data_IF_206013659178
#
_entry.id   IF_206013659178
#
_cell.length_a   1.000
_cell.length_b   1.000
_cell.length_c   1.000
_cell.angle_alpha   90.00
_cell.angle_beta   90.00
_cell.angle_gamma   90.00
#
_symmetry.space_group_name_H-M   'P 1'
#
loop_
_entity.id
_entity.type
_entity.pdbx_description
1 polymer ?
#
# COMPACT_ATOMS: atom_id res chain seq x y z
N UNK A 1 26.08 5.61 36.98
CA UNK A 1 25.64 4.66 37.91
C UNK A 1 25.43 3.40 36.84
N UNK A 2 26.56 2.41 36.74
CA UNK A 2 26.93 1.54 36.16
C UNK A 2 26.19 0.52 36.88
N UNK A 3 25.12 -0.57 35.84
CA UNK A 3 24.88 -1.97 35.84
C UNK A 3 25.64 -2.76 35.17
N UNK A 4 26.35 -3.35 36.02
CA UNK A 4 27.10 -4.41 35.50
C UNK A 4 25.94 -6.08 35.67
N UNK A 5 25.86 -6.99 34.60
CA UNK A 5 24.94 -7.95 34.62
C UNK A 5 25.65 -9.30 33.98
N UNK A 6 26.12 -10.02 35.32
CA UNK A 6 26.26 -10.88 35.41
C UNK A 6 25.84 -12.23 34.40
N UNK A 7 26.69 -13.16 33.87
CA UNK A 7 26.39 -14.54 32.87
C UNK A 7 26.87 -15.72 34.14
N UNK A 8 25.66 -16.81 34.01
CA UNK A 8 25.70 -17.88 34.68
C UNK A 8 26.63 -18.46 33.85
N UNK A 9 27.67 -19.64 34.71
CA UNK A 9 28.37 -20.42 33.89
C UNK A 9 27.65 -21.60 34.23
N UNK A 10 27.40 -22.29 33.64
CA UNK A 10 26.96 -24.14 33.41
C UNK A 10 28.20 -24.84 33.40
N UNK A 11 28.52 -25.89 34.84
CA UNK A 11 29.51 -26.61 34.54
C UNK A 11 28.72 -28.51 34.76
N UNK A 12 30.00 -28.54 34.00
CA UNK A 12 29.42 -30.33 33.52
C UNK A 12 30.14 -31.04 34.15
N UNK A 13 29.69 -31.59 34.75
CA UNK A 13 29.68 -33.03 35.74
C UNK A 13 30.45 -34.22 34.82
N UNK A 14 31.47 -33.97 34.58
CA UNK A 14 31.85 -36.12 34.44
C UNK A 14 31.65 -37.14 35.11
N UNK A 15 30.69 -37.87 35.00
CA UNK A 15 30.73 -39.23 35.85
C UNK A 15 31.17 -40.33 34.84
N UNK A 16 32.74 -41.12 35.71
CA UNK A 16 33.75 -42.29 35.10
C UNK A 16 32.81 -42.80 35.96
N UNK A 17 32.12 -44.05 35.58
CA UNK A 17 31.84 -45.67 36.08
C UNK A 17 32.74 -46.62 35.20
N UNK A 18 33.63 -47.22 36.03
CA UNK A 18 34.35 -48.37 35.59
C UNK A 18 32.98 -49.89 35.63
N UNK A 19 33.63 -50.53 34.73
CA UNK A 19 33.85 -52.16 35.02
C UNK A 19 32.57 -53.06 34.65
N UNK A 20 32.78 -53.66 33.79
CA UNK A 20 32.01 -54.86 33.50
C UNK A 20 31.97 -55.99 32.26
N UNK A 21 32.78 -56.62 31.98
CA UNK A 21 33.49 -57.69 31.16
C UNK A 21 32.61 -58.47 31.25
N UNK A 22 31.78 -58.73 29.99
CA UNK A 22 29.87 -59.82 30.06
C UNK A 22 30.57 -60.29 28.42
N UNK A 23 30.78 -61.70 28.14
CA UNK A 23 31.16 -62.40 26.34
C UNK A 23 30.48 -62.39 25.72
N UNK A 24 31.39 -62.12 24.66
CA UNK A 24 31.15 -62.25 23.09
C UNK A 24 29.74 -62.89 23.01
N UNK A 25 28.66 -62.72 22.48
CA UNK A 25 27.88 -62.97 21.60
C UNK A 25 28.28 -63.14 20.26
N UNK A 26 28.29 -64.02 19.65
CA UNK A 26 28.75 -64.09 17.82
C UNK A 26 27.88 -62.79 17.19
N UNK A 27 27.64 -61.57 16.41
CA UNK A 27 26.81 -61.15 16.04
C UNK A 27 26.66 -61.85 14.48
N UNK A 28 25.32 -62.23 14.14
CA UNK A 28 24.63 -62.82 13.02
C UNK A 28 25.24 -61.58 12.24
N UNK A 29 25.45 -62.27 10.84
CA UNK A 29 25.61 -60.81 9.58
C UNK A 29 24.75 -59.97 9.03
N UNK A 30 24.35 -59.15 9.39
CA UNK A 30 23.08 -58.05 9.19
C UNK A 30 23.31 -58.01 7.64
N UNK A 31 22.28 -58.62 7.23
CA UNK A 31 21.87 -58.18 5.86
C UNK A 31 21.67 -56.93 5.41
N UNK A 32 22.58 -56.41 4.10
CA UNK A 32 22.39 -55.11 3.87
C UNK A 32 21.17 -54.52 3.66
N UNK A 33 20.59 -53.55 4.06
CA UNK A 33 19.32 -53.08 3.98
C UNK A 33 19.91 -52.55 2.39
N UNK A 34 18.74 -52.79 1.16
CA UNK A 34 18.71 -52.07 0.19
C UNK A 34 18.58 -50.66 0.50
N UNK A 35 19.37 -49.57 -0.39
CA UNK A 35 18.88 -48.45 -0.10
C UNK A 35 17.66 -48.03 -0.95
N UNK A 36 16.57 -47.27 0.54
CA UNK A 36 15.71 -46.81 0.48
C UNK A 36 15.79 -46.13 -1.14
N UNK A 37 14.98 -46.71 -2.06
CA UNK A 37 15.05 -45.57 -3.29
C UNK A 37 14.60 -44.40 -3.32
N UNK A 38 14.85 -43.23 -4.12
CA UNK A 38 14.05 -42.01 -3.99
C UNK A 38 12.70 -41.76 -3.81
N UNK A 39 12.97 -41.46 -2.24
CA UNK A 39 11.13 -41.26 -2.38
C UNK A 39 10.77 -40.05 -3.10
N UNK A 40 10.17 -40.45 -3.65
CA UNK A 40 9.17 -39.19 -4.65
C UNK A 40 8.64 -38.12 -3.89
N UNK A 41 8.87 -36.62 -4.23
CA UNK A 41 8.09 -35.64 -2.52
C UNK A 41 6.95 -35.99 -2.80
N UNK A 42 5.81 -35.96 -1.77
CA UNK A 42 4.55 -36.12 -1.25
C UNK A 42 3.81 -35.00 -2.44
N UNK A 43 2.90 -35.36 -3.26
CA UNK A 43 2.16 -34.04 -3.90
C UNK A 43 1.75 -32.87 -2.91
N UNK A 44 1.70 -31.68 -3.44
CA UNK A 44 0.93 -30.75 -2.47
C UNK A 44 -0.26 -30.21 -3.12
N UNK A 45 -1.16 -29.75 -2.47
CA UNK A 45 -2.74 -29.05 -3.19
C UNK A 45 -2.84 -27.65 -2.44
N UNK A 46 -2.96 -26.87 -3.64
CA UNK A 46 -3.23 -25.56 -3.46
C UNK A 46 -4.90 -25.33 -3.71
N UNK A 47 -5.57 -25.13 -2.92
CA UNK A 47 -6.81 -24.51 -2.89
C UNK A 47 -6.83 -23.12 -2.51
N UNK A 48 -7.78 -22.38 -3.50
CA UNK A 48 -8.32 -21.08 -3.21
C UNK A 48 -9.40 -21.23 -3.25
N UNK A 49 -10.08 -19.61 -2.84
CA UNK A 49 -10.88 -18.80 -2.77
C UNK A 49 -11.13 -17.42 -3.59
N UNK A 50 -11.52 -17.35 -4.56
CA UNK A 50 -11.53 -15.84 -5.84
C UNK A 50 -12.74 -14.95 -5.36
N UNK A 51 -13.01 -14.13 -4.88
CA UNK A 51 -14.06 -12.84 -4.17
C UNK A 51 -13.76 -11.73 -5.53
N UNK A 52 -14.35 -11.15 -5.12
CA UNK A 52 -14.82 -9.65 -5.59
C UNK A 52 -13.55 -8.71 -4.86
N UNK A 53 -13.33 -7.48 -5.17
CA UNK A 53 -12.76 -6.85 -4.54
C UNK A 53 -13.61 -6.02 -3.58
N UNK A 54 -14.43 -5.54 -4.11
CA UNK A 54 -15.92 -4.91 -3.85
C UNK A 54 -16.62 -5.70 -3.36
N UNK A 55 -17.02 -5.66 -1.83
CA UNK A 55 -18.24 -6.56 -1.40
C UNK A 55 -17.97 -8.15 -1.58
N UNK A 56 -16.70 -8.66 -1.67
CA UNK A 56 -16.78 -9.99 -0.85
C UNK A 56 -17.57 -11.17 -1.58
N UNK A 57 -18.12 -10.60 -2.56
CA UNK A 57 -18.92 -11.68 -3.51
C UNK A 57 -18.12 -12.73 -4.22
N UNK A 58 -18.29 -14.37 -4.40
CA UNK A 58 -17.54 -15.32 -5.03
C UNK A 58 -17.64 -14.76 -6.34
N UNK A 59 -16.74 -15.59 -7.01
CA UNK A 59 -16.87 -15.17 -8.69
C UNK A 59 -16.24 -16.33 -9.19
N UNK A 60 -17.32 -17.06 -9.95
CA UNK A 60 -17.65 -18.28 -10.42
C UNK A 60 -17.89 -17.96 -11.95
N UNK A 61 -17.00 -19.32 -12.59
CA UNK A 61 -16.48 -19.22 -13.84
C UNK A 61 -15.24 -18.35 -14.48
N UNK A 62 -14.10 -17.97 -13.51
CA UNK A 62 -13.56 -17.22 -14.08
C UNK A 62 -12.61 -18.74 -14.42
N UNK A 63 -11.58 -18.02 -15.29
CA UNK A 63 -10.67 -19.65 -15.64
C UNK A 63 -9.22 -18.98 -14.60
N UNK A 64 -8.57 -19.88 -14.27
CA UNK A 64 -7.49 -19.73 -12.94
C UNK A 64 -6.70 -20.97 -13.77
N UNK A 65 -5.08 -19.65 -14.49
CA UNK A 65 -4.13 -20.83 -14.65
C UNK A 65 -3.02 -20.76 -13.21
N UNK A 66 -2.39 -21.36 -13.25
CA UNK A 66 -1.23 -21.85 -12.51
C UNK A 66 -0.03 -22.51 -12.67
N UNK A 67 0.98 -22.20 -13.63
CA UNK A 67 2.01 -22.73 -14.19
C UNK A 67 2.02 -23.33 -15.30
N UNK A 68 0.75 -23.07 -16.10
CA UNK A 68 0.28 -23.74 -17.68
C UNK A 68 -0.93 -24.78 -17.07
N UNK A 69 -1.15 -25.28 -15.30
CA UNK A 69 -2.21 -26.07 -15.16
C UNK A 69 -3.54 -25.18 -15.20
N UNK A 70 -4.96 -25.49 -16.24
CA UNK A 70 -5.77 -24.74 -15.93
C UNK A 70 -6.77 -25.54 -15.43
N UNK A 71 -7.40 -24.22 -14.57
CA UNK A 71 -8.95 -24.82 -14.20
C UNK A 71 -10.21 -23.56 -13.94
N UNK A 72 -11.21 -23.90 -13.54
CA UNK A 72 -12.04 -22.86 -13.63
C UNK A 72 -12.52 -22.83 -11.97
N UNK A 73 -12.95 -21.64 -11.81
CA UNK A 73 -13.80 -21.56 -10.35
C UNK A 73 -14.90 -21.76 -9.87
N UNK A 74 -15.60 -22.73 -9.09
CA UNK A 74 -16.63 -23.24 -8.72
C UNK A 74 -18.11 -22.17 -8.86
N UNK A 75 -18.97 -22.30 -8.38
CA UNK A 75 -20.22 -21.38 -8.19
C UNK A 75 -19.53 -20.46 -6.70
N UNK A 76 -18.93 -21.21 -6.05
CA UNK A 76 -18.70 -20.54 -4.29
C UNK A 76 -17.33 -19.64 -4.98
N UNK A 77 -16.80 -19.73 -6.30
CA UNK A 77 -15.59 -18.95 -6.76
C UNK A 77 -14.36 -19.75 -5.98
N UNK A 78 -14.51 -21.02 -5.88
CA UNK A 78 -13.31 -22.10 -4.96
C UNK A 78 -12.59 -22.60 -6.31
N UNK A 79 -11.85 -23.00 -6.32
CA UNK A 79 -10.53 -23.50 -6.72
C UNK A 79 -9.72 -24.71 -6.46
N UNK A 80 -8.91 -25.72 -6.97
CA UNK A 80 -7.94 -26.86 -6.60
C UNK A 80 -6.97 -27.15 -7.58
N UNK A 81 -6.14 -27.18 -6.93
CA UNK A 81 -5.01 -27.95 -7.82
C UNK A 81 -3.99 -28.74 -7.61
N UNK A 82 -3.14 -30.20 -7.45
CA UNK A 82 -2.58 -30.60 -6.78
C UNK A 82 -1.12 -31.13 -7.99
N UNK A 83 0.10 -30.63 -7.23
CA UNK A 83 1.25 -30.82 -8.03
C UNK A 83 2.37 -31.71 -7.18
N UNK A 84 3.41 -31.49 -7.93
CA UNK A 84 4.66 -32.02 -7.18
C UNK A 84 5.15 -30.59 -6.74
N UNK A 85 5.52 -30.61 -5.34
CA UNK A 85 6.46 -29.70 -4.64
C UNK A 85 7.11 -28.90 -5.69
N UNK A 86 7.17 -27.06 -5.73
CA UNK A 86 7.76 -26.46 -6.09
C UNK A 86 8.60 -25.48 -5.02
N UNK A 87 9.31 -24.59 -6.23
CA UNK A 87 9.30 -23.15 -5.53
C UNK A 87 8.64 -22.23 -5.29
N UNK A 88 8.01 -21.51 -6.44
CA UNK A 88 7.12 -20.75 -6.89
C UNK A 88 6.90 -20.82 -8.53
N UNK A 89 5.04 -20.35 -8.68
CA UNK A 89 4.27 -20.38 -9.92
C UNK A 89 3.87 -19.20 -9.75
N UNK A 90 3.05 -18.84 -11.23
CA UNK A 90 2.38 -17.62 -11.25
C UNK A 90 0.87 -18.20 -11.23
N UNK A 91 0.25 -17.54 -10.78
CA UNK A 91 -1.35 -17.74 -10.18
C UNK A 91 -1.82 -16.30 -11.55
N UNK A 92 -2.89 -17.65 -12.79
CA UNK A 92 -3.34 -15.99 -12.84
C UNK A 92 -5.02 -16.34 -13.34
N UNK A 93 -5.92 -15.26 -13.36
CA UNK A 93 -7.29 -15.15 -13.45
C UNK A 93 -7.62 -14.16 -14.56
N UNK A 94 -8.59 -14.82 -15.29
CA UNK A 94 -9.05 -14.27 -16.21
C UNK A 94 -10.46 -14.46 -16.80
N UNK A 95 -11.36 -13.96 -17.00
CA UNK A 95 -12.99 -13.73 -17.56
C UNK A 95 -12.96 -12.36 -17.73
N UNK A 96 -14.38 -12.64 -18.75
CA UNK A 96 -14.70 -11.03 -19.55
C UNK A 96 -15.60 -10.18 -18.05
N UNK A 97 -16.02 -10.98 -16.82
CA UNK A 97 -16.53 -10.04 -15.73
C UNK A 97 -15.49 -9.50 -15.01
N UNK A 98 -14.18 -9.61 -14.74
CA UNK A 98 -13.11 -9.26 -14.39
C UNK A 98 -11.98 -8.56 -15.04
N UNK A 99 -10.95 -7.31 -14.18
CA UNK A 99 -9.99 -7.04 -14.71
C UNK A 99 -8.98 -8.19 -15.18
N UNK A 100 -8.37 -8.93 -15.51
CA UNK A 100 -7.20 -9.94 -15.57
C UNK A 100 -6.36 -9.99 -14.05
N UNK A 101 -5.83 -10.51 -13.27
CA UNK A 101 -5.41 -10.95 -11.79
C UNK A 101 -4.34 -11.87 -12.08
N UNK A 102 -3.12 -11.41 -11.65
CA UNK A 102 -2.04 -12.22 -11.70
C UNK A 102 -0.88 -11.92 -10.76
N UNK A 103 -1.01 -13.17 -9.74
CA UNK A 103 -0.02 -12.93 -8.40
C UNK A 103 1.11 -13.95 -8.85
N UNK A 104 2.25 -13.95 -7.82
CA UNK A 104 3.31 -15.27 -7.58
C UNK A 104 2.64 -15.77 -6.17
N UNK A 105 2.88 -17.36 -6.19
CA UNK A 105 2.45 -18.25 -5.08
C UNK A 105 3.82 -18.82 -4.73
N UNK A 106 3.82 -19.29 -4.02
CA UNK A 106 4.73 -20.42 -3.25
C UNK A 106 4.20 -21.74 -3.35
N UNK A 107 4.67 -22.54 -4.08
CA UNK A 107 3.85 -24.34 -4.04
C UNK A 107 4.72 -24.91 -3.50
N UNK A 108 5.52 -24.59 -2.54
CA UNK A 108 6.29 -25.11 -1.50
C UNK A 108 5.67 -26.87 -0.56
N UNK A 109 4.29 -26.38 -0.49
CA UNK A 109 3.38 -27.29 0.99
C UNK A 109 2.41 -26.81 0.27
N UNK A 110 1.07 -27.81 0.72
CA UNK A 110 -0.10 -27.67 0.79
C UNK A 110 -0.57 -26.37 1.52
N UNK A 111 -1.49 -25.58 1.00
CA UNK A 111 -2.05 -24.37 1.88
C UNK A 111 -3.54 -23.82 0.62
N UNK A 112 -4.15 -22.97 1.59
CA UNK A 112 -5.16 -22.31 0.93
C UNK A 112 -4.77 -21.03 0.50
N UNK A 113 -5.61 -20.23 -0.33
CA UNK A 113 -5.53 -19.16 -0.97
C UNK A 113 -6.55 -18.02 -1.11
N UNK A 114 -6.80 -17.12 -0.22
CA UNK A 114 -8.05 -15.92 -0.69
C UNK A 114 -7.45 -14.96 -1.48
N UNK A 115 -8.39 -15.02 -2.53
CA UNK A 115 -7.75 -13.94 -4.01
C UNK A 115 -9.06 -13.42 -4.11
N UNK A 116 -8.39 -11.73 -4.12
CA UNK A 116 -9.64 -11.29 -5.02
C UNK A 116 -9.47 -10.70 -6.12
N UNK A 117 -10.17 -10.17 -7.08
CA UNK A 117 -9.91 -9.20 -8.08
C UNK A 117 -11.37 -8.31 -8.15
N UNK A 118 -10.94 -7.44 -9.36
CA UNK A 118 -11.69 -6.74 -10.01
C UNK A 118 -12.56 -6.70 -10.54
N UNK A 119 -14.21 -7.13 -10.08
CA UNK A 119 -15.30 -7.13 -10.89
C UNK A 119 -15.55 -6.11 -11.87
N UNK A 120 -15.68 -6.02 -12.91
CA UNK A 120 -16.08 -5.30 -14.50
C UNK A 120 -17.77 -5.46 -14.43
N UNK A 121 -18.53 -4.61 -14.68
CA UNK A 121 -19.95 -4.44 -14.47
C UNK A 121 -20.38 -3.99 -13.33
N UNK A 122 -20.08 -3.76 -12.50
CA UNK A 122 -20.43 -3.62 -10.63
C UNK A 122 -20.44 -1.75 -10.27
N UNK A 123 -19.99 -1.11 -11.71
CA UNK A 123 -19.87 0.48 -11.62
C UNK A 123 -18.47 0.59 -11.12
N UNK A 124 -17.24 -0.11 -11.77
CA UNK A 124 -16.20 -0.13 -11.85
C UNK A 124 -15.74 0.60 -13.08
N UNK A 125 -15.00 1.66 -13.65
CA UNK A 125 -14.67 2.24 -14.37
C UNK A 125 -12.83 2.56 -14.51
N UNK A 126 -12.23 1.42 -15.45
CA UNK A 126 -11.04 0.59 -15.27
C UNK A 126 -10.10 2.32 -15.69
N UNK A 127 -10.61 2.67 -17.04
CA UNK A 127 -10.06 4.27 -17.47
C UNK A 127 -9.95 4.76 -15.99
N UNK A 128 -11.06 5.39 -15.19
CA UNK A 128 -10.91 6.33 -14.16
C UNK A 128 -9.64 5.71 -13.56
N UNK A 129 -9.91 4.47 -12.74
CA UNK A 129 -8.57 3.98 -11.76
C UNK A 129 -7.18 4.03 -12.60
N UNK A 130 -7.08 3.88 -13.78
CA UNK A 130 -5.85 4.24 -14.50
C UNK A 130 -5.41 5.91 -14.37
N UNK A 131 -6.37 6.45 -14.15
CA UNK A 131 -6.18 7.94 -13.96
C UNK A 131 -5.58 8.28 -12.95
N UNK A 132 -6.72 7.84 -11.62
CA UNK A 132 -6.66 7.78 -10.23
C UNK A 132 -5.27 7.30 -9.60
N UNK A 133 -5.03 6.01 -10.01
CA UNK A 133 -4.12 4.87 -9.47
C UNK A 133 -2.63 5.66 -10.19
N UNK A 134 -2.58 5.38 -11.87
CA UNK A 134 -1.70 4.95 -12.44
C UNK A 134 -0.96 6.14 -12.88
N UNK A 135 -1.69 7.49 -12.88
CA UNK A 135 -0.76 8.73 -13.27
C UNK A 135 -1.52 8.52 -15.20
N UNK A 136 -2.45 7.96 -15.48
CA UNK A 136 -2.85 7.74 -16.81
C UNK A 136 -3.24 9.23 -17.46
N UNK A 137 -3.75 10.14 -16.75
CA UNK A 137 -3.91 11.59 -16.89
C UNK A 137 -2.60 12.49 -16.53
N UNK A 138 -1.68 12.15 -16.25
CA UNK A 138 -0.10 13.19 -16.46
C UNK A 138 0.50 12.87 -17.41
N UNK A 139 0.51 11.08 -17.43
CA UNK A 139 1.45 10.62 -18.34
C UNK A 139 0.71 9.97 -19.27
N UNK A 140 -0.16 10.09 -20.30
CA UNK A 140 -1.11 8.99 -21.24
C UNK A 140 -0.62 8.07 -21.48
N UNK A 141 -1.07 6.87 -21.55
CA UNK A 141 -0.19 5.73 -21.68
C UNK A 141 1.00 5.04 -21.32
N UNK A 142 1.99 6.13 -20.58
CA UNK A 142 2.70 5.72 -19.46
C UNK A 142 2.12 5.36 -17.76
N UNK A 143 2.02 3.74 -17.84
CA UNK A 143 1.15 3.65 -16.41
C UNK A 143 2.26 3.34 -15.59
N UNK A 144 1.72 4.02 -14.51
CA UNK A 144 2.89 3.93 -13.03
C UNK A 144 2.35 3.11 -12.45
N UNK A 145 3.72 2.44 -11.84
CA UNK A 145 3.29 1.13 -10.92
C UNK A 145 2.19 1.34 -9.60
N UNK A 146 1.61 0.75 -9.34
CA UNK A 146 0.53 1.22 -7.50
C UNK A 146 1.89 1.88 -6.46
N UNK A 147 1.46 2.68 -6.05
CA UNK A 147 2.08 3.39 -4.50
C UNK A 147 1.10 3.67 -3.57
N UNK A 148 1.19 3.56 -2.41
CA UNK A 148 0.44 3.32 -1.43
C UNK A 148 1.39 3.54 0.10
N UNK A 149 0.43 3.89 1.22
CA UNK A 149 0.97 3.56 2.76
C UNK A 149 0.33 2.46 2.92
N UNK A 150 1.47 1.44 4.03
CA UNK A 150 0.77 0.05 4.55
C UNK A 150 0.88 0.18 5.99
N UNK A 151 0.76 1.26 6.25
CA UNK A 151 0.38 2.10 7.78
C UNK A 151 0.35 3.29 7.56
N UNK A 152 -0.32 3.45 9.07
CA UNK A 152 -0.90 4.74 9.35
C UNK A 152 0.21 5.75 9.36
N UNK A 153 0.88 6.83 8.62
CA UNK A 153 1.96 7.58 8.71
C UNK A 153 1.51 8.82 10.11
N UNK A 154 2.21 9.18 10.29
CA UNK A 154 2.81 10.37 11.56
C UNK A 154 2.86 11.72 10.59
N UNK A 155 1.85 12.78 10.76
CA UNK A 155 2.09 13.74 10.25
C UNK A 155 2.77 15.22 10.98
N UNK A 156 3.85 15.62 10.50
CA UNK A 156 4.45 16.52 11.27
C UNK A 156 4.28 18.55 10.35
N UNK A 157 3.77 18.86 11.56
CA UNK A 157 2.90 20.49 10.82
C UNK A 157 4.43 21.55 11.57
N UNK A 158 5.09 21.99 10.09
CA UNK A 158 5.60 23.31 10.45
C UNK A 158 5.15 24.47 11.30
N UNK A 159 5.54 24.84 12.08
CA UNK A 159 5.07 25.91 13.12
C UNK A 159 5.58 27.29 12.22
N UNK A 160 6.35 27.09 11.20
CA UNK A 160 7.01 28.15 10.61
C UNK A 160 7.03 28.08 9.22
N UNK A 161 7.00 29.34 8.60
CA UNK A 161 6.80 28.87 7.28
C UNK A 161 8.67 28.95 6.55
N UNK A 162 9.00 28.75 5.13
CA UNK A 162 10.33 28.93 4.85
C UNK A 162 11.60 30.22 5.16
N UNK A 163 10.88 30.96 5.33
CA UNK A 163 11.38 32.52 6.19
C UNK A 163 11.29 32.64 7.82
N UNK A 164 11.14 31.57 8.17
CA UNK A 164 11.42 31.77 9.78
C UNK A 164 9.69 31.92 10.53
N UNK A 165 8.95 32.39 9.66
CA UNK A 165 7.77 33.39 10.57
C UNK A 165 6.62 32.44 10.84
N UNK A 166 6.42 33.09 12.03
CA UNK A 166 5.45 32.23 12.71
C UNK A 166 4.19 32.00 12.04
N UNK A 167 3.50 30.80 11.79
CA UNK A 167 2.26 30.15 11.50
C UNK A 167 0.93 30.49 12.42
N UNK A 168 0.13 31.03 11.73
CA UNK A 168 -1.37 31.34 12.49
C UNK A 168 -1.66 29.91 13.63
N UNK A 169 -1.67 30.05 14.93
CA UNK A 169 -2.26 28.89 15.20
C UNK A 169 -3.76 27.89 15.18
N UNK A 170 -4.63 29.13 14.71
CA UNK A 170 -5.96 28.97 14.16
C UNK A 170 -6.08 28.16 12.67
N UNK A 171 -5.02 28.23 12.11
CA UNK A 171 -4.64 27.99 10.82
C UNK A 171 -4.13 26.36 10.87
N UNK A 172 -2.79 26.37 11.78
CA UNK A 172 -2.59 25.24 12.26
C UNK A 172 -3.89 23.76 12.83
N UNK A 173 -4.64 24.15 13.25
CA UNK A 173 -5.30 23.77 13.94
C UNK A 173 -6.32 23.04 12.52
N UNK A 174 -6.95 24.01 11.44
CA UNK A 174 -7.67 23.86 10.52
C UNK A 174 -6.94 22.76 9.70
N UNK A 175 -5.53 22.68 9.36
CA UNK A 175 -4.80 21.51 9.07
C UNK A 175 -5.06 20.57 9.65
N UNK A 176 -4.52 20.52 10.71
CA UNK A 176 -4.22 19.19 11.40
C UNK A 176 -5.96 18.53 11.14
N UNK A 177 -7.12 19.17 11.39
CA UNK A 177 -8.55 18.51 11.88
C UNK A 177 -8.71 18.02 10.59
N UNK A 178 -8.49 18.82 9.71
CA UNK A 178 -8.57 18.54 7.90
C UNK A 178 -7.55 17.08 7.16
N UNK A 179 -6.36 17.43 7.68
CA UNK A 179 -5.77 15.77 7.74
C UNK A 179 -5.77 14.51 7.84
N UNK A 180 -6.33 14.57 9.56
CA UNK A 180 -6.87 13.37 9.72
C UNK A 180 -8.04 12.87 9.70
N UNK A 181 -8.76 13.68 9.10
CA UNK A 181 -10.13 13.70 8.15
C UNK A 181 -10.09 13.05 7.18
N UNK A 182 -9.44 13.62 6.29
CA UNK A 182 -8.89 13.22 4.93
C UNK A 182 -7.71 12.16 4.96
N UNK A 183 -7.25 11.38 5.57
CA UNK A 183 -6.22 10.43 5.57
C UNK A 183 -7.39 8.80 5.81
N UNK A 184 -8.41 9.52 6.63
CA UNK A 184 -9.69 8.70 7.48
C UNK A 184 -10.05 8.02 6.19
N UNK A 185 -10.66 9.11 5.74
CA UNK A 185 -11.74 9.28 4.40
C UNK A 185 -11.08 8.71 3.22
N UNK A 186 -9.81 8.89 2.80
CA UNK A 186 -9.24 8.37 1.81
C UNK A 186 -8.92 6.71 1.55
N UNK A 187 -8.92 6.29 2.88
CA UNK A 187 -8.69 4.61 2.86
C UNK A 187 -9.55 4.14 3.62
N UNK A 188 -10.92 5.14 3.77
CA UNK A 188 -12.25 4.01 4.46
C UNK A 188 -11.37 3.92 5.51
N UNK A 189 -10.69 4.33 6.79
CA UNK A 189 -10.68 3.91 7.61
C UNK A 189 -9.39 3.10 7.89
N UNK A 190 -8.75 2.28 7.12
CA UNK A 190 -7.87 1.37 6.65
C UNK A 190 -6.32 1.83 7.02
N UNK A 191 -5.73 2.53 7.12
CA UNK A 191 -4.79 3.29 7.58
C UNK A 191 -5.12 4.02 9.14
N UNK A 192 -6.43 3.80 9.22
CA UNK A 192 -6.51 4.33 10.39
C UNK A 192 -6.11 6.26 10.89
N UNK A 193 -6.71 6.47 12.04
CA UNK A 193 -6.61 7.99 12.03
C UNK A 193 -4.94 8.27 12.57
N UNK A 194 -4.41 9.75 11.60
CA UNK A 194 -2.81 9.75 11.72
C UNK A 194 -2.49 10.88 12.93
N UNK A 195 -1.26 10.44 13.78
CA UNK A 195 -1.12 11.15 15.17
C UNK A 195 0.02 12.55 14.57
N UNK A 196 -0.67 13.35 14.65
CA UNK A 196 -0.05 14.30 14.72
C UNK A 196 0.94 15.27 15.01
N UNK A 197 2.28 15.76 15.20
CA UNK A 197 2.86 16.51 15.53
C UNK A 197 3.10 18.28 15.26
N UNK A 198 3.32 19.09 15.59
CA UNK A 198 4.03 20.54 15.85
C UNK A 198 5.15 20.67 16.16
N UNK A 199 5.73 21.65 15.55
CA UNK A 199 7.10 22.06 15.65
C UNK A 199 8.02 22.87 14.29
N UNK A 200 9.19 23.40 14.45
CA UNK A 200 9.76 24.10 13.55
C UNK A 200 10.84 23.90 12.96
N UNK A 201 10.74 22.41 13.41
CA UNK A 201 11.60 20.98 12.79
C UNK A 201 11.46 20.62 11.39
N UNK A 202 11.91 19.74 11.07
CA UNK A 202 11.28 18.90 10.05
C UNK A 202 11.25 17.79 9.94
N UNK A 203 10.48 16.44 9.45
CA UNK A 203 10.66 14.76 9.67
C UNK A 203 10.65 14.41 8.23
N UNK A 204 10.76 15.65 7.13
CA UNK A 204 11.29 14.91 6.11
C UNK A 204 12.60 14.15 6.14
N UNK A 205 12.37 12.94 4.82
CA UNK A 205 13.39 11.58 4.94
C UNK A 205 12.92 10.76 6.40
N UNK A 206 12.17 11.25 7.11
CA UNK A 206 11.86 10.64 8.56
C UNK A 206 10.61 8.78 8.12
N UNK A 207 11.46 7.85 8.40
CA UNK A 207 10.38 7.06 7.88
C UNK A 207 9.27 6.77 8.69
N UNK A 208 8.16 6.52 8.08
CA UNK A 208 6.58 6.88 8.72
C UNK A 208 6.40 8.36 8.82
N UNK A 209 6.84 8.88 8.50
CA UNK A 209 6.21 10.67 8.30
C UNK A 209 6.09 11.36 6.90
N UNK A 210 5.16 11.87 7.64
CA UNK A 210 4.77 13.04 5.87
C UNK A 210 4.98 14.38 6.77
N UNK A 211 5.65 15.60 6.47
CA UNK A 211 5.93 16.85 6.77
C UNK A 211 4.96 17.48 6.08
N UNK A 212 4.30 18.55 6.33
CA UNK A 212 3.32 19.52 5.88
C UNK A 212 4.06 20.91 6.25
N UNK A 213 4.71 21.66 5.05
CA UNK A 213 5.55 22.90 5.28
C UNK A 213 4.80 23.91 4.84
N UNK A 214 5.11 24.89 4.82
CA UNK A 214 4.59 25.96 3.87
C UNK A 214 5.61 27.42 3.11
N UNK A 215 5.58 26.99 2.03
CA UNK A 215 6.74 28.37 0.96
C UNK A 215 6.42 29.33 1.81
N UNK A 216 6.99 30.55 1.40
CA UNK A 216 7.19 31.84 2.26
C UNK A 216 6.10 32.37 1.17
N UNK A 217 5.24 33.10 1.65
CA UNK A 217 4.26 34.34 0.34
C UNK A 217 4.57 34.66 -0.60
N UNK A 218 3.91 34.83 -1.55
CA UNK A 218 4.15 34.36 -2.91
C UNK A 218 5.66 33.98 -3.50
N UNK A 219 6.03 32.93 -3.04
CA UNK A 219 6.97 32.32 -4.01
C UNK A 219 6.71 31.72 -4.58
N UNK A 220 5.55 30.77 -4.88
CA UNK A 220 4.87 29.91 -5.37
C UNK A 220 3.22 30.49 -6.13
N UNK A 221 3.24 29.83 -7.26
CA UNK A 221 2.53 30.76 -8.06
C UNK A 221 0.96 28.98 -8.42
N UNK A 222 1.09 28.26 -7.63
CA UNK A 222 0.63 27.13 -6.85
C UNK A 222 0.43 26.75 -5.52
N UNK A 223 -1.04 26.29 -5.63
CA UNK A 223 -1.92 26.22 -4.44
C UNK A 223 -1.08 24.78 -3.40
N UNK A 224 -0.88 23.93 -3.91
CA UNK A 224 -0.04 22.92 -3.01
C UNK A 224 0.47 22.27 -4.03
N UNK A 225 1.37 21.18 -3.68
CA UNK A 225 2.24 20.45 -3.68
C UNK A 225 2.77 18.94 -3.00
N UNK A 226 2.99 17.95 -3.76
CA UNK A 226 3.21 16.70 -2.59
C UNK A 226 3.89 15.80 -3.32
N UNK A 227 4.44 15.17 -2.54
CA UNK A 227 5.61 13.73 -2.80
C UNK A 227 4.24 12.92 -2.64
N UNK A 228 4.38 11.68 -3.83
CA UNK A 228 3.07 10.62 -4.09
C UNK A 228 3.93 9.10 -3.32
N UNK A 229 2.89 9.08 -2.14
CA UNK A 229 3.32 8.17 -1.29
C UNK A 229 4.77 7.78 -1.10
N UNK A 230 5.62 8.83 -0.79
CA UNK A 230 6.82 9.12 0.07
C UNK A 230 7.36 8.46 1.27
N UNK A 231 7.41 7.61 1.38
CA UNK A 231 7.72 7.47 3.13
C UNK A 231 8.96 8.32 3.56
N UNK A 232 8.41 9.20 4.37
CA UNK A 232 9.26 10.23 4.91
C UNK A 232 9.22 11.51 3.80
N UNK A 233 8.31 11.70 2.85
CA UNK A 233 7.94 12.63 2.36
C UNK A 233 7.33 13.71 2.91
N UNK A 234 6.81 14.86 1.87
CA UNK A 234 6.32 16.27 2.19
C UNK A 234 5.18 16.34 1.69
N UNK A 235 4.26 17.61 2.15
CA UNK A 235 3.14 18.82 1.51
C UNK A 235 3.93 19.88 1.31
N UNK A 236 3.67 20.75 0.42
CA UNK A 236 4.02 21.93 0.26
C UNK A 236 1.95 22.69 0.50
N UNK A 237 1.81 23.80 1.18
CA UNK A 237 0.46 24.15 1.30
C UNK A 237 0.98 25.78 0.91
N UNK A 238 0.40 26.41 0.17
CA UNK A 238 0.49 27.91 0.04
C UNK A 238 0.21 28.05 1.17
N UNK A 239 0.44 29.20 1.71
CA UNK A 239 -0.03 30.07 2.91
C UNK A 239 0.27 31.77 2.75
N UNK A 240 -1.17 32.09 3.30
CA UNK A 240 -1.23 33.51 2.74
C UNK A 240 -1.97 33.98 4.09
N UNK A 241 -1.05 35.56 4.41
CA UNK A 241 -1.99 36.15 5.71
C UNK A 241 -3.00 36.72 5.05
N UNK A 242 -4.43 36.30 5.70
CA UNK A 242 -5.35 37.33 5.29
C UNK A 242 -5.11 38.55 5.07
N UNK A 243 -5.73 38.96 3.75
CA UNK A 243 -5.46 40.36 2.76
C UNK A 243 -3.98 40.66 2.21
N UNK A 244 -3.57 39.59 2.05
CA UNK A 244 -2.16 39.58 1.60
C UNK A 244 -2.01 39.21 -0.10
N UNK A 245 -3.14 38.51 -0.81
CA UNK A 245 -2.83 37.40 -1.94
C UNK A 245 -3.24 38.01 -2.94
N UNK A 246 -3.05 37.45 -4.51
CA UNK A 246 -2.75 37.87 -5.50
C UNK A 246 -3.51 37.08 -6.37
N UNK A 247 -3.19 35.69 -5.84
CA UNK A 247 -3.18 34.36 -7.25
C UNK A 247 -4.86 33.26 -6.17
N UNK A 248 -5.13 32.42 -7.27
CA UNK A 248 -6.20 31.40 -7.73
C UNK A 248 -6.23 30.20 -6.84
N UNK A 249 -5.58 30.21 -5.68
CA UNK A 249 -5.87 29.35 -4.59
C UNK A 249 -6.65 29.90 -3.24
N UNK A 250 -7.45 31.21 -3.37
CA UNK A 250 -8.49 32.15 -2.50
C UNK A 250 -10.04 31.07 -2.80
N UNK A 251 -9.76 30.92 -1.93
CA UNK A 251 -11.46 30.63 -1.59
C UNK A 251 -12.12 32.00 -0.51
N UNK A 252 -12.70 32.50 -0.18
CA UNK A 252 -13.09 33.19 0.67
C UNK A 252 -13.02 32.66 1.83
N UNK A 253 -12.90 33.50 3.43
CA UNK A 253 -12.90 32.81 4.22
C UNK A 253 -11.72 31.78 4.65
N UNK A 254 -11.22 31.45 4.03
CA UNK A 254 -9.91 30.19 4.05
C UNK A 254 -8.61 30.88 3.22
N UNK A 255 -7.79 30.33 4.71
CA UNK A 255 -6.32 30.64 3.97
C UNK A 255 -5.74 29.76 3.60
N UNK A 256 -6.28 28.43 3.35
CA UNK A 256 -5.51 27.57 2.56
C UNK A 256 -7.50 26.92 1.96
N UNK A 257 -7.50 26.47 1.34
CA UNK A 257 -9.18 25.63 0.64
C UNK A 257 -9.30 24.25 1.73
N UNK A 258 -9.85 23.88 2.23
CA UNK A 258 -9.83 22.48 3.01
C UNK A 258 -9.78 21.06 2.08
N UNK A 259 -10.17 21.61 0.87
CA UNK A 259 -9.96 20.43 -0.49
C UNK A 259 -8.90 20.59 -1.15
N UNK A 260 -7.84 21.86 -0.74
CA UNK A 260 -6.55 21.72 -1.33
C UNK A 260 -5.89 20.94 -0.29
N UNK A 261 -5.98 20.84 1.40
CA UNK A 261 -5.46 19.92 2.30
C UNK A 261 -5.92 18.38 1.33
N UNK A 262 -7.09 18.19 1.78
CA UNK A 262 -7.45 17.36 1.46
C UNK A 262 -6.78 16.65 0.24
N UNK A 263 -7.09 17.26 -1.01
CA UNK A 263 -6.08 16.96 -2.31
C UNK A 263 -4.56 16.29 -2.43
N UNK A 264 -3.92 17.44 -1.23
CA UNK A 264 -2.54 16.92 -1.42
C UNK A 264 -2.26 15.31 -0.32
N UNK A 265 -2.77 15.61 0.42
CA UNK A 265 -3.43 14.65 1.07
C UNK A 265 -3.23 13.30 -0.04
N UNK A 266 -4.25 13.11 -0.37
CA UNK A 266 -4.41 12.24 -1.70
C UNK A 266 -3.17 12.09 -2.56
N UNK A 267 -2.35 12.78 -3.03
CA UNK A 267 -1.10 12.72 -3.71
C UNK A 267 -0.14 12.16 -2.34
N UNK A 268 0.05 12.61 -1.94
CA UNK A 268 0.92 11.40 -0.34
C UNK A 268 0.36 10.31 0.10
N UNK A 269 -1.23 9.89 -0.31
CA UNK A 269 -1.81 8.61 -0.14
C UNK A 269 -1.34 7.62 -1.39
N UNK A 270 -1.11 8.35 -2.35
CA UNK A 270 -0.39 7.42 -3.79
C UNK A 270 -1.41 8.13 -4.87
N UNK A 271 -2.37 8.97 -4.80
CA UNK A 271 -2.72 9.44 -5.69
C UNK A 271 -2.66 10.19 -7.04
N UNK A 272 -3.24 10.18 -8.11
CA UNK A 272 -2.76 11.18 -9.18
C UNK A 272 -3.91 11.88 -9.80
N UNK A 273 -3.79 12.89 -10.43
CA UNK A 273 -4.69 13.72 -11.13
C UNK A 273 -5.97 13.20 -11.81
N UNK A 274 -7.25 13.38 -11.65
CA UNK A 274 -8.11 13.10 -13.06
C UNK A 274 -8.27 14.66 -13.53
N UNK A 275 -9.00 14.31 -14.71
CA UNK A 275 -9.25 15.20 -15.60
C UNK A 275 -11.03 15.64 -15.52
N UNK A 276 -11.80 15.32 -14.30
CA UNK A 276 -12.96 16.22 -14.22
C UNK A 276 -13.27 16.98 -13.66
N UNK A 277 -13.64 18.22 -13.28
CA UNK A 277 -13.33 19.21 -12.33
C UNK A 277 -14.20 19.31 -11.15
N UNK A 278 -14.96 17.59 -10.76
CA UNK A 278 -15.97 17.69 -10.12
C UNK A 278 -15.15 16.27 -9.26
N UNK A 279 -14.30 15.86 -9.54
CA UNK A 279 -13.60 15.17 -8.50
C UNK A 279 -12.03 15.83 -7.59
N UNK A 280 -12.12 14.92 -6.65
CA UNK A 280 -11.60 16.17 -5.19
C UNK A 280 -10.05 16.28 -6.08
N UNK A 281 -9.41 14.67 -6.81
CA UNK A 281 -8.30 14.52 -7.40
C UNK A 281 -7.96 15.58 -8.96
N UNK A 282 -8.88 16.12 -9.08
CA UNK A 282 -9.18 17.04 -10.52
C UNK A 282 -7.55 17.82 -10.69
N UNK A 283 -7.09 17.66 -11.90
CA UNK A 283 -5.79 18.32 -12.31
C UNK A 283 -6.50 19.98 -13.00
N UNK A 284 -7.61 20.37 -12.44
CA UNK A 284 -8.02 21.36 -13.19
C UNK A 284 -8.73 22.31 -12.15
N UNK A 285 -8.57 23.38 -12.77
CA UNK A 285 -8.80 24.80 -11.17
C UNK A 285 -10.32 24.11 -11.02
N UNK A 286 -10.52 24.48 -9.62
CA UNK A 286 -11.56 24.20 -9.01
C UNK A 286 -12.89 25.95 -9.21
N UNK A 287 -13.58 26.00 -9.11
CA UNK A 287 -14.31 26.79 -8.46
C UNK A 287 -14.61 27.23 -7.08
N UNK A 288 -14.79 28.32 -6.95
CA UNK A 288 -14.69 29.38 -5.23
C UNK A 288 -15.77 28.39 -4.84
N UNK A 289 -17.05 28.11 -4.90
CA UNK A 289 -18.12 27.30 -4.04
C UNK A 289 -17.40 25.58 -3.89
N UNK A 290 -16.85 24.50 -4.34
CA UNK A 290 -15.44 24.30 -4.13
C UNK A 290 -15.11 23.91 -2.61
N UNK A 291 -15.00 24.97 -1.76
CA UNK A 291 -13.88 25.20 -0.88
C UNK A 291 -13.69 23.36 0.07
N UNK A 292 -15.06 23.11 0.71
CA UNK A 292 -15.24 21.91 0.94
C UNK A 292 -15.09 20.37 0.01
N UNK A 293 -14.76 20.62 -0.97
CA UNK A 293 -15.18 19.19 -1.91
C UNK A 293 -14.21 17.90 -0.70
N UNK A 294 -15.01 17.17 -1.08
CA UNK A 294 -14.96 15.47 -0.35
C UNK A 294 -14.96 14.48 -1.40
N UNK A 295 -13.88 13.31 -0.97
CA UNK A 295 -13.85 12.93 -2.43
C UNK A 295 -15.08 12.05 -2.74
N UNK A 296 -15.16 12.23 -4.13
CA UNK A 296 -16.25 11.38 -4.56
C UNK A 296 -16.45 10.06 -4.20
N UNK A 297 -17.45 9.03 -4.39
CA UNK A 297 -17.99 8.06 -4.14
C UNK A 297 -17.14 7.32 -5.10
N UNK A 298 -16.49 7.48 -6.62
CA UNK A 298 -16.27 6.83 -7.60
C UNK A 298 -14.31 6.60 -7.45
N UNK A 299 -13.90 7.96 -6.55
CA UNK A 299 -12.83 8.56 -6.15
C UNK A 299 -12.56 6.66 -5.07
N UNK A 300 -13.25 6.87 -4.19
CA UNK A 300 -13.10 6.11 -2.69
C UNK A 300 -12.95 4.81 -3.30
N UNK A 301 -13.63 4.29 -4.36
CA UNK A 301 -14.05 2.90 -4.77
C UNK A 301 -12.76 2.92 -5.17
N UNK A 302 -12.04 3.36 -6.58
CA UNK A 302 -10.89 3.43 -6.91
C UNK A 302 -10.08 2.99 -6.04
N UNK A 303 -9.20 3.87 -4.88
CA UNK A 303 -9.11 4.08 -3.59
C UNK A 303 -8.87 2.77 -2.88
N UNK A 304 -10.03 2.17 -2.53
CA UNK A 304 -10.11 0.84 -1.81
C UNK A 304 -9.73 -0.37 -2.67
N UNK A 305 -10.34 -0.19 -3.85
CA UNK A 305 -9.46 -1.54 -5.00
C UNK A 305 -7.73 -1.06 -4.72
N UNK A 306 -7.48 -0.28 -4.44
CA UNK A 306 -5.64 0.37 -4.81
C UNK A 306 -5.16 -0.54 -3.79
N UNK A 307 -5.69 -0.44 -2.05
CA UNK A 307 -5.72 -1.01 -1.00
C UNK A 307 -5.36 -1.79 -0.53
N UNK A 308 -6.06 -2.85 -1.72
CA UNK A 308 -6.62 -4.35 -2.06
C UNK A 308 -5.07 -4.41 -2.88
N UNK A 309 -4.26 -3.72 -3.04
CA UNK A 309 -3.22 -4.41 -3.80
C UNK A 309 -1.52 -3.90 -3.24
N UNK A 310 -1.13 -4.71 -3.57
CA UNK A 310 0.67 -4.68 -2.79
C UNK A 310 1.36 -3.55 -3.38
N UNK A 311 2.67 -2.56 -3.22
CA UNK A 311 3.42 -2.24 -3.71
C UNK A 311 3.64 -2.14 -5.26
N UNK A 312 3.69 -1.54 -5.88
CA UNK A 312 4.36 -2.51 -7.50
C UNK A 312 3.41 -3.06 -8.16
N UNK A 313 2.52 -2.76 -7.51
CA UNK A 313 1.15 -4.11 -8.78
C UNK A 313 1.16 -3.06 -9.90
N UNK A 314 1.20 -3.66 -11.06
CA UNK A 314 0.88 -3.16 -12.49
C UNK A 314 0.18 -3.29 -13.13
N UNK A 315 -0.63 -2.52 -14.12
CA UNK A 315 -1.47 -2.46 -15.09
C UNK A 315 -1.38 -4.03 -15.82
N UNK A 316 -2.46 -5.06 -16.13
CA UNK A 316 -3.75 -3.98 -15.64
C UNK A 316 -4.29 -4.48 -13.99
N UNK A 317 -3.72 -5.69 -12.99
CA UNK A 317 -3.78 -6.08 -11.76
C UNK A 317 -2.82 -7.36 -11.49
N UNK A 318 -1.64 -6.54 -11.61
CA UNK A 318 -0.25 -7.94 -11.64
C UNK A 318 0.90 -7.56 -10.45
N UNK A 319 0.76 -8.51 -9.47
CA UNK A 319 1.60 -8.24 -8.60
C UNK A 319 2.90 -8.35 -8.74
N UNK A 320 3.82 -7.84 -8.07
CA UNK A 320 5.09 -7.70 -8.16
C UNK A 320 5.52 -8.96 -7.30
N UNK A 321 6.53 -9.52 -8.35
CA UNK A 321 7.26 -11.08 -7.78
C UNK A 321 8.51 -11.30 -6.59
N UNK A 322 8.52 -9.66 -6.04
CA UNK A 322 9.50 -9.36 -4.75
C UNK A 322 9.14 -7.76 -4.62
N UNK A 323 9.30 -7.07 -3.49
CA UNK A 323 9.07 -6.26 -2.82
C UNK A 323 9.81 -5.12 -3.72
N UNK A 324 8.97 -3.94 -4.16
CA UNK A 324 9.63 -3.13 -4.97
C UNK A 324 9.74 -1.51 -4.24
N UNK A 325 11.01 -0.98 -4.95
CA UNK A 325 11.79 0.11 -4.23
C UNK A 325 11.50 1.27 -5.49
N UNK A 326 10.04 2.34 -5.30
CA UNK A 326 9.66 3.38 -6.59
C UNK A 326 10.96 4.33 -6.21
N UNK A 327 11.02 4.83 -7.07
CA UNK A 327 12.20 6.35 -7.06
C UNK A 327 10.50 7.40 -6.35
N UNK A 328 11.22 8.44 -5.99
CA UNK A 328 10.06 9.42 -5.41
C UNK A 328 9.47 10.17 -6.89
N UNK A 329 8.03 10.78 -6.61
CA UNK A 329 7.82 11.51 -7.60
C UNK A 329 6.73 12.48 -6.69
N UNK A 330 6.70 13.44 -7.74
CA UNK A 330 5.94 15.20 -7.31
C UNK A 330 5.24 15.36 -8.24
N UNK A 331 4.10 15.81 -7.75
CA UNK A 331 2.77 16.45 -7.95
C UNK A 331 2.31 17.64 -7.78
N UNK A 332 2.41 18.89 -8.29
CA UNK A 332 1.48 19.99 -8.20
C UNK A 332 0.41 20.15 -8.67
N UNK A 333 -0.67 21.16 -7.96
CA UNK A 333 -1.73 21.81 -8.50
C UNK A 333 -1.42 23.64 -8.80
N UNK A 334 -1.57 23.69 -10.18
CA UNK A 334 -1.77 24.96 -10.79
C UNK A 334 -1.68 25.98 -9.62
#
# INVERSE_FOLDING_TARGET
MRLSILAPVFGVLLLTACGGSSPSSASLPTVPTSPSGPTTPAAVTITGHLTATSGGNALANVSVDLGGLKTVTAAEGTFSYRFQPGTTSRLTFSADSIVPRSLVVAISQTRGLEVDAIALGSGFDLAFYRRLIRNDYGTPGILQPLRRWTRTPSIYLKTVDEAGEAILPGFLDQVENTVKDAVTRWTGGELGTPTVERGTDSREGVSGWITIKYPHIGATDRCGQAQVAVDGGWIELEYHVPGTSTAGCRVPGYIVAPRTIRHEIGHALGLYHTGDPSDLMSGLTWLDYQANLQPTAHELRAVSIAYHRPIGNVDPDTDPSSSVNLAPLRIAIP
#
